data_IF_745056398907
#
_entry.id   IF_745056398907
#
_cell.length_a   1.000
_cell.length_b   1.000
_cell.length_c   1.000
_cell.angle_alpha   90.00
_cell.angle_beta   90.00
_cell.angle_gamma   90.00
#
_symmetry.space_group_name_H-M   'P 1'
#
loop_
_entity.id
_entity.type
_entity.pdbx_description
1 polymer ?
#
# COMPACT_ATOMS: atom_id res chain seq x y z
N UNK A 1 9.94 13.35 17.71
CA UNK A 1 9.67 14.30 16.45
C UNK A 1 9.67 14.13 15.26
N UNK A 2 11.69 14.52 15.36
CA UNK A 2 12.40 14.99 13.89
C UNK A 2 11.95 13.38 13.05
N UNK A 3 11.77 12.36 13.25
CA UNK A 3 11.56 10.68 12.52
C UNK A 3 10.72 11.47 12.03
N UNK A 4 9.21 11.37 12.75
CA UNK A 4 7.90 11.66 12.54
C UNK A 4 8.29 12.42 10.82
N UNK A 5 8.17 13.59 10.96
CA UNK A 5 8.75 14.39 10.06
C UNK A 5 9.93 14.16 8.79
N UNK A 6 10.63 13.19 9.12
CA UNK A 6 11.61 12.46 8.06
C UNK A 6 10.63 11.77 7.44
N UNK A 7 10.04 10.69 8.02
CA UNK A 7 8.99 9.99 7.04
C UNK A 7 8.06 10.92 6.25
N UNK A 8 7.62 11.56 6.71
CA UNK A 8 6.67 12.39 6.02
C UNK A 8 6.89 12.69 4.79
N UNK A 9 8.60 13.63 5.04
CA UNK A 9 9.43 14.12 4.20
C UNK A 9 9.71 13.13 2.99
N UNK A 10 10.40 11.65 3.27
CA UNK A 10 10.26 11.05 2.01
C UNK A 10 9.44 10.32 1.58
N UNK A 11 8.35 10.44 2.15
CA UNK A 11 6.41 9.67 1.43
C UNK A 11 5.78 10.89 0.47
N UNK A 12 6.40 12.37 0.84
CA UNK A 12 6.07 13.72 0.05
C UNK A 12 7.28 13.78 -1.51
N UNK A 13 8.17 13.69 -0.90
CA UNK A 13 9.05 13.17 -2.20
C UNK A 13 8.93 12.11 -2.92
N UNK A 14 8.70 10.95 -2.49
CA UNK A 14 7.62 9.66 -3.63
C UNK A 14 6.92 9.89 -4.29
N UNK A 15 5.57 10.95 -3.46
CA UNK A 15 4.46 11.33 -4.44
C UNK A 15 4.78 12.45 -5.36
N UNK A 16 5.82 13.52 -5.28
CA UNK A 16 5.88 14.69 -6.03
C UNK A 16 6.77 14.04 -7.10
N UNK A 17 7.84 12.66 -6.62
CA UNK A 17 8.44 12.08 -7.83
C UNK A 17 7.68 11.32 -9.04
N UNK A 18 6.44 10.94 -8.27
CA UNK A 18 5.43 9.92 -9.01
C UNK A 18 4.60 11.15 -9.84
N UNK A 19 4.16 12.05 -9.54
CA UNK A 19 3.46 13.35 -9.83
C UNK A 19 4.57 14.00 -11.40
N UNK A 20 5.78 14.30 -11.37
CA UNK A 20 6.65 14.56 -12.16
C UNK A 20 6.58 13.47 -13.14
N UNK A 21 6.89 12.74 -12.45
CA UNK A 21 7.32 11.43 -13.79
C UNK A 21 6.50 11.30 -14.79
N UNK A 22 4.82 11.25 -14.27
CA UNK A 22 3.62 11.25 -14.83
C UNK A 22 3.32 12.25 -15.90
N UNK A 23 3.53 13.78 -15.06
CA UNK A 23 3.74 15.12 -15.83
C UNK A 23 4.74 14.90 -17.10
N UNK A 24 5.75 13.95 -16.92
CA UNK A 24 6.91 14.01 -17.88
C UNK A 24 7.80 15.48 -17.75
N UNK A 25 7.78 15.73 -16.60
CA UNK A 25 8.81 16.90 -16.16
C UNK A 25 10.14 16.59 -15.53
N UNK A 26 11.16 17.50 -15.93
CA UNK A 26 12.49 17.56 -15.35
C UNK A 26 12.48 16.78 -13.59
N UNK A 27 13.66 16.04 -13.55
CA UNK A 27 13.62 15.81 -12.35
C UNK A 27 13.32 14.36 -11.61
N UNK A 28 11.78 14.44 -12.17
CA UNK A 28 11.05 13.13 -11.91
C UNK A 28 12.15 11.55 -11.18
N UNK A 29 13.20 11.43 -12.10
CA UNK A 29 13.73 10.10 -11.62
C UNK A 29 14.77 10.56 -10.53
N UNK A 30 15.31 11.07 -10.16
CA UNK A 30 16.37 11.61 -9.21
C UNK A 30 15.72 11.74 -8.00
N UNK A 31 14.04 12.71 -8.23
CA UNK A 31 13.67 12.19 -6.67
C UNK A 31 12.89 10.81 -6.37
N UNK A 32 12.04 10.05 -7.62
CA UNK A 32 12.05 8.65 -7.00
C UNK A 32 13.24 7.93 -6.76
N UNK A 33 14.37 7.71 -6.99
CA UNK A 33 15.93 7.60 -6.69
C UNK A 33 16.11 7.61 -5.15
N UNK A 34 15.84 9.03 -4.79
CA UNK A 34 16.44 9.69 -3.66
C UNK A 34 15.20 9.00 -2.40
N UNK A 35 13.67 9.21 -2.78
CA UNK A 35 12.41 8.95 -1.88
C UNK A 35 12.56 7.75 -1.85
N UNK A 36 12.88 6.44 -2.86
CA UNK A 36 13.00 5.01 -2.22
C UNK A 36 14.26 4.62 -1.59
N UNK A 37 15.32 5.46 -1.83
CA UNK A 37 16.33 5.12 -0.82
C UNK A 37 16.05 5.42 0.55
N UNK A 38 15.44 6.35 0.75
CA UNK A 38 14.91 6.91 1.85
C UNK A 38 13.86 6.10 2.47
N UNK A 39 12.55 5.63 1.92
CA UNK A 39 11.94 4.64 2.19
C UNK A 39 12.85 3.21 2.50
N UNK A 40 13.64 2.61 1.75
CA UNK A 40 14.80 1.67 2.13
C UNK A 40 15.11 1.97 3.50
N UNK A 41 16.08 3.00 3.86
CA UNK A 41 16.62 3.43 4.83
C UNK A 41 15.67 3.70 6.16
N UNK A 42 14.48 4.16 5.93
CA UNK A 42 13.31 4.55 6.93
C UNK A 42 12.46 2.97 7.56
N UNK A 43 12.95 1.77 6.19
CA UNK A 43 12.03 0.50 7.01
C UNK A 43 13.37 -0.17 7.72
N UNK A 44 14.65 -0.21 7.25
CA UNK A 44 15.88 -1.00 7.59
C UNK A 44 16.12 -0.31 9.08
N UNK A 45 15.84 1.10 9.60
CA UNK A 45 15.35 1.79 10.82
C UNK A 45 15.06 1.44 11.71
N UNK A 46 13.72 1.21 11.25
CA UNK A 46 12.68 0.15 11.81
C UNK A 46 12.36 -1.10 12.31
N UNK A 47 13.25 -1.97 11.30
CA UNK A 47 13.42 -3.29 12.03
C UNK A 47 15.40 -3.54 12.59
N UNK A 48 16.33 -2.57 12.83
CA UNK A 48 16.94 -2.40 13.55
C UNK A 48 16.21 -2.32 15.42
N UNK A 49 15.37 -1.33 15.08
CA UNK A 49 14.90 -0.68 16.48
C UNK A 49 14.24 -1.79 17.15
N UNK A 50 13.62 -2.76 16.03
CA UNK A 50 12.69 -3.73 16.89
C UNK A 50 13.05 -5.11 16.88
N UNK A 51 14.53 -5.29 16.63
CA UNK A 51 15.38 -6.47 16.57
C UNK A 51 15.54 -6.72 17.91
N UNK A 52 15.08 -6.77 18.90
CA UNK A 52 14.59 -7.24 20.52
C UNK A 52 13.55 -7.81 20.67
N UNK A 53 12.63 -7.45 19.69
CA UNK A 53 11.22 -7.69 19.89
C UNK A 53 11.14 -9.39 19.99
N UNK A 54 9.81 -9.82 21.13
CA UNK A 54 9.35 -10.77 21.12
C UNK A 54 8.94 -11.46 19.12
N UNK A 55 8.50 -10.69 18.93
CA UNK A 55 7.91 -10.91 17.35
C UNK A 55 8.54 -10.78 16.35
N UNK A 56 9.46 -11.80 15.79
CA UNK A 56 10.72 -11.63 15.13
C UNK A 56 10.13 -11.43 13.80
N UNK A 57 9.44 -12.20 13.34
CA UNK A 57 8.84 -12.30 11.72
C UNK A 57 8.32 -11.08 11.43
N UNK A 58 7.26 -10.61 12.42
CA UNK A 58 6.80 -9.31 11.94
C UNK A 58 7.11 -7.75 12.06
N UNK A 59 8.25 -7.20 13.38
CA UNK A 59 9.25 -6.64 13.61
C UNK A 59 10.66 -6.52 12.88
N UNK A 60 10.81 -7.69 12.18
CA UNK A 60 12.01 -7.79 11.47
C UNK A 60 12.39 -8.15 10.20
N UNK A 61 11.70 -9.28 10.15
CA UNK A 61 11.40 -10.35 8.82
C UNK A 61 10.69 -9.35 7.93
N UNK A 62 9.28 -9.01 8.30
CA UNK A 62 8.51 -8.23 7.27
C UNK A 62 9.13 -6.50 6.71
N UNK A 63 9.58 -6.16 7.39
CA UNK A 63 10.32 -4.64 7.29
C UNK A 63 11.06 -4.51 6.48
N UNK A 64 11.90 -5.98 6.38
CA UNK A 64 13.65 -6.24 5.87
C UNK A 64 12.77 -6.63 4.59
N UNK A 65 12.23 -7.53 4.25
CA UNK A 65 11.39 -7.93 2.48
C UNK A 65 10.43 -6.51 2.03
N UNK A 66 10.36 -5.56 2.83
CA UNK A 66 10.16 -4.52 2.30
C UNK A 66 11.09 -3.34 1.63
N UNK A 67 12.10 -3.51 2.16
CA UNK A 67 13.64 -3.07 2.27
C UNK A 67 13.80 -3.96 0.71
N UNK A 68 14.30 -5.32 0.60
CA UNK A 68 14.28 -5.80 -0.36
C UNK A 68 13.47 -5.82 -1.70
N UNK A 69 12.18 -5.50 -1.38
CA UNK A 69 10.90 -5.07 -2.11
C UNK A 69 11.34 -3.13 -3.13
N UNK A 70 11.27 -2.50 -2.11
CA UNK A 70 11.78 -1.15 -2.55
C UNK A 70 13.29 -1.02 -3.09
N UNK A 71 14.02 -1.61 -2.81
CA UNK A 71 15.55 -1.92 -3.50
C UNK A 71 15.68 -2.34 -4.40
N UNK A 72 14.50 -3.55 -4.90
CA UNK A 72 14.54 -4.13 -6.00
C UNK A 72 13.83 -3.20 -7.43
N UNK A 73 12.93 -2.07 -6.75
CA UNK A 73 12.20 -1.16 -7.46
C UNK A 73 13.37 -0.15 -7.88
N UNK A 74 14.15 -0.07 -7.07
CA UNK A 74 15.19 0.72 -7.14
C UNK A 74 16.09 0.92 -8.00
N UNK A 75 16.64 -0.50 -8.15
CA UNK A 75 17.64 -1.20 -9.05
C UNK A 75 16.83 -1.81 -10.73
N UNK A 76 15.69 -1.33 -10.18
CA UNK A 76 14.88 -1.73 -11.95
C UNK A 76 14.90 -0.27 -12.38
N UNK A 77 14.99 0.96 -11.34
CA UNK A 77 14.77 2.45 -12.14
C UNK A 77 16.03 2.65 -12.29
N UNK A 78 17.32 2.49 -11.37
CA UNK A 78 18.44 2.32 -12.42
C UNK A 78 19.15 1.61 -13.11
N UNK A 79 18.17 0.70 -13.31
CA UNK A 79 19.00 -0.35 -14.44
C UNK A 79 20.08 -1.26 -13.83
N UNK A 80 19.72 -1.30 -12.72
CA UNK A 80 21.50 -2.52 -12.34
C UNK A 80 20.98 -3.82 -11.73
N UNK A 81 21.62 -4.82 -12.54
CA UNK A 81 21.84 -6.24 -12.26
C UNK A 81 21.16 -6.48 -10.80
N UNK A 82 19.81 -8.16 -10.56
CA UNK A 82 19.41 -8.26 -10.29
C UNK A 82 18.43 -7.93 -9.49
N UNK A 83 17.55 -6.47 -10.36
CA UNK A 83 16.55 -6.34 -9.60
C UNK A 83 14.99 -7.08 -10.08
N UNK A 84 15.26 -8.02 -11.31
CA UNK A 84 14.18 -8.85 -11.08
C UNK A 84 13.94 -9.82 -10.09
N UNK A 85 15.46 -10.53 -9.67
CA UNK A 85 15.67 -11.50 -8.41
C UNK A 85 15.10 -11.07 -7.22
N UNK A 86 15.54 -9.67 -7.07
CA UNK A 86 14.58 -8.86 -5.48
C UNK A 86 13.46 -9.14 -5.99
N UNK A 87 12.90 -8.22 -6.73
CA UNK A 87 11.55 -8.25 -6.70
C UNK A 87 10.48 -9.67 -6.35
N UNK A 88 11.04 -10.65 -7.39
CA UNK A 88 10.64 -11.99 -7.13
C UNK A 88 10.32 -12.42 -5.56
N UNK A 89 12.07 -12.49 -5.01
CA UNK A 89 12.24 -12.75 -3.88
C UNK A 89 11.39 -12.16 -2.68
N UNK A 90 11.60 -10.65 -2.80
CA UNK A 90 10.50 -9.66 -1.71
C UNK A 90 8.93 -10.03 -2.19
N UNK A 91 8.18 -10.14 -3.30
CA UNK A 91 7.17 -10.31 -3.11
C UNK A 91 6.35 -11.67 -3.32
N UNK A 92 7.24 -12.65 -3.16
CA UNK A 92 6.68 -13.69 -2.67
C UNK A 92 6.77 -13.57 -0.90
N UNK A 93 8.12 -13.24 -0.23
CA UNK A 93 8.14 -12.68 0.75
C UNK A 93 6.89 -12.14 1.42
N UNK A 94 6.60 -10.88 0.86
CA UNK A 94 5.29 -10.02 1.09
C UNK A 94 4.04 -10.67 0.95
N UNK A 95 3.68 -11.65 0.09
CA UNK A 95 2.99 -12.35 0.13
C UNK A 95 2.20 -13.49 1.20
N UNK A 96 3.06 -14.14 1.55
CA UNK A 96 3.37 -14.54 2.78
C UNK A 96 3.27 -14.04 4.12
N UNK A 97 3.53 -12.86 3.76
CA UNK A 97 3.61 -12.40 5.10
C UNK A 97 2.31 -11.32 5.47
N UNK A 98 1.91 -10.63 4.33
CA UNK A 98 0.00 -10.19 4.37
C UNK A 98 -0.91 -11.87 4.65
N UNK A 99 0.15 -12.92 4.25
CA UNK A 99 -1.52 -14.39 4.62
C UNK A 99 -1.43 -14.41 5.88
N UNK A 100 0.33 -14.54 6.71
CA UNK A 100 0.64 -14.64 8.41
C UNK A 100 -0.30 -13.60 8.77
N UNK A 101 -0.30 -12.91 8.28
CA UNK A 101 -0.78 -11.74 9.22
C UNK A 101 -2.38 -11.83 9.31
N UNK A 102 -3.23 -11.90 7.99
CA UNK A 102 -4.38 -12.63 7.49
C UNK A 102 -4.43 -13.73 9.12
N UNK A 103 -4.10 -14.91 8.91
CA UNK A 103 -4.14 -15.84 9.90
C UNK A 103 -3.94 -15.46 11.25
N UNK A 104 -3.06 -14.31 11.80
CA UNK A 104 -2.95 -13.56 12.62
C UNK A 104 -4.21 -13.38 13.72
N UNK A 105 -5.06 -12.40 12.50
CA UNK A 105 -6.86 -11.73 12.78
C UNK A 105 -7.18 -12.77 12.64
N UNK A 106 -7.37 -14.00 12.10
CA UNK A 106 -8.30 -14.91 11.45
C UNK A 106 -9.76 -14.76 12.04
N UNK A 107 -9.65 -14.67 13.64
CA UNK A 107 -11.18 -14.44 13.97
C UNK A 107 -11.84 -13.14 13.96
N UNK A 108 -11.36 -12.35 13.59
CA UNK A 108 -12.18 -10.85 12.40
C UNK A 108 -12.17 -10.86 11.03
N UNK A 109 -13.33 -10.45 10.93
CA UNK A 109 -13.58 -10.25 9.07
C UNK A 109 -12.81 -9.94 8.34
N UNK A 110 -11.73 -8.70 9.41
CA UNK A 110 -10.76 -8.23 8.56
C UNK A 110 -9.75 -9.04 7.77
N UNK A 111 -9.53 -10.29 8.57
CA UNK A 111 -8.54 -10.86 7.91
C UNK A 111 -8.64 -11.44 6.29
N UNK A 112 -9.90 -11.54 5.51
CA UNK A 112 -10.18 -11.25 4.45
C UNK A 112 -9.39 -10.42 3.42
N UNK A 113 -8.95 -9.00 4.12
CA UNK A 113 -8.55 -8.04 3.44
C UNK A 113 -6.85 -8.32 2.87
N UNK A 114 -5.95 -8.54 3.93
CA UNK A 114 -4.84 -9.42 3.68
C UNK A 114 -4.41 -10.43 3.03
N UNK A 115 -5.74 -11.38 3.18
CA UNK A 115 -5.67 -12.67 2.35
C UNK A 115 -5.79 -12.22 1.00
N UNK A 116 -6.90 -11.49 0.84
CA UNK A 116 -7.03 -11.17 -0.80
C UNK A 116 -5.73 -10.83 -1.76
N UNK A 117 -5.36 -9.40 -0.73
CA UNK A 117 -4.04 -8.73 -1.78
C UNK A 117 -2.81 -9.67 -1.40
N UNK A 118 -2.66 -10.64 -0.35
CA UNK A 118 -1.71 -11.65 -0.91
C UNK A 118 -1.61 -12.47 -1.98
N UNK A 119 -2.75 -13.01 -2.03
CA UNK A 119 -3.38 -13.75 -3.37
C UNK A 119 -2.84 -12.59 -4.42
N UNK A 120 -3.31 -11.17 -4.65
CA UNK A 120 -2.98 -10.25 -5.69
C UNK A 120 -1.37 -10.35 -5.51
N UNK A 121 -0.37 -10.25 -4.74
CA UNK A 121 0.58 -10.00 -5.14
C UNK A 121 1.20 -11.02 -5.48
N UNK A 122 0.99 -12.63 -4.64
CA UNK A 122 1.48 -13.49 -5.57
C UNK A 122 0.83 -13.82 -7.02
N UNK A 123 -0.24 -13.82 -7.33
CA UNK A 123 -0.24 -13.62 -8.57
C UNK A 123 0.38 -11.97 -9.60
N UNK A 124 0.49 -11.38 -9.01
CA UNK A 124 1.46 -10.11 -9.46
C UNK A 124 2.88 -10.50 -10.40
N UNK A 125 3.33 -11.82 -9.48
CA UNK A 125 4.65 -12.05 -9.94
C UNK A 125 5.01 -13.03 -11.35
N UNK A 126 3.85 -13.46 -11.48
CA UNK A 126 3.73 -13.85 -12.99
C UNK A 126 4.03 -12.96 -13.66
N UNK A 127 2.91 -11.58 -14.32
CA UNK A 127 3.31 -10.75 -14.63
C UNK A 127 5.14 -10.40 -14.83
N UNK A 128 5.56 -10.86 -13.60
CA UNK A 128 7.34 -9.82 -13.83
C UNK A 128 7.72 -10.54 -14.43
N UNK A 129 7.85 -12.72 -13.95
CA UNK A 129 8.83 -13.38 -14.61
C UNK A 129 8.17 -13.81 -16.32
N UNK A 130 7.12 -12.92 -16.67
CA UNK A 130 6.41 -13.05 -18.23
C UNK A 130 5.61 -14.79 -18.42
N UNK A 131 5.65 -14.97 -17.11
CA UNK A 131 4.84 -16.64 -17.05
C UNK A 131 3.01 -16.20 -17.69
N UNK A 132 2.47 -17.42 -17.88
CA UNK A 132 1.61 -17.34 -18.63
C UNK A 132 0.34 -17.02 -17.09
N UNK A 133 -0.22 -15.43 -17.52
CA UNK A 133 -1.12 -15.29 -16.35
C UNK A 133 -2.32 -16.21 -16.33
N UNK A 134 -2.93 -15.99 -15.33
CA UNK A 134 -4.29 -16.81 -15.63
C UNK A 134 -5.17 -15.36 -15.34
N UNK A 135 -5.95 -14.58 -16.43
CA UNK A 135 -6.09 -13.55 -16.73
C UNK A 135 -7.10 -13.25 -15.54
N UNK A 136 -7.91 -14.11 -15.06
CA UNK A 136 -9.40 -13.37 -14.60
C UNK A 136 -8.58 -13.72 -12.73
N UNK A 137 -7.57 -14.26 -12.27
CA UNK A 137 -7.31 -14.41 -10.47
C UNK A 137 -6.91 -12.90 -9.96
N UNK A 138 -6.26 -12.67 -10.83
CA UNK A 138 -5.18 -11.29 -10.39
C UNK A 138 -6.19 -9.90 -10.19
N UNK A 139 -6.59 -9.94 -11.25
CA UNK A 139 -7.92 -8.44 -11.35
C UNK A 139 -8.84 -8.95 -10.44
N UNK A 140 -9.44 -10.46 -10.23
CA UNK A 140 -10.57 -11.00 -9.63
C UNK A 140 -10.24 -10.41 -7.94
N UNK A 141 -9.19 -11.11 -7.25
CA UNK A 141 -9.03 -10.76 -6.04
C UNK A 141 -8.46 -9.40 -5.81
N UNK A 142 -8.03 -8.84 -6.58
CA UNK A 142 -7.59 -7.19 -6.27
C UNK A 142 -8.93 -6.29 -6.62
N UNK A 143 -9.74 -6.53 -7.57
CA UNK A 143 -11.09 -5.94 -6.82
C UNK A 143 -12.05 -6.34 -6.17
N UNK A 144 -12.05 -7.53 -6.04
CA UNK A 144 -12.75 -8.15 -4.61
C UNK A 144 -12.25 -7.43 -3.84
N UNK A 145 -10.84 -7.32 -3.37
CA UNK A 145 -9.91 -6.29 -2.21
C UNK A 145 -10.63 -5.07 -2.27
N UNK A 146 -10.49 -4.13 -3.67
CA UNK A 146 -10.94 -2.90 -3.79
C UNK A 146 -12.49 -2.76 -3.43
N UNK A 147 -13.23 -3.38 -3.68
CA UNK A 147 -14.92 -3.16 -3.25
C UNK A 147 -14.87 -3.14 -1.83
N UNK A 148 -14.05 -4.44 -0.81
CA UNK A 148 -14.50 -5.27 0.54
C UNK A 148 -14.19 -4.31 1.16
N UNK A 149 -12.48 -3.12 1.10
CA UNK A 149 -12.41 -2.40 1.73
C UNK A 149 -13.28 -1.02 2.36
N UNK A 150 -13.95 -0.60 1.68
CA UNK A 150 -14.80 -0.02 1.90
C UNK A 150 -16.23 -0.15 2.40
N UNK A 151 -16.93 -0.99 1.85
CA UNK A 151 -17.92 -1.81 2.22
C UNK A 151 -17.34 -2.45 4.39
N UNK A 152 -16.21 -2.82 4.49
CA UNK A 152 -15.73 -3.65 5.37
C UNK A 152 -15.56 -1.75 6.60
N UNK A 153 -15.24 -0.78 5.75
CA UNK A 153 -14.80 0.03 6.80
C UNK A 153 -16.19 1.19 6.74
N UNK A 154 -17.17 1.17 6.15
CA UNK A 154 -18.73 1.55 6.69
C UNK A 154 -19.59 1.35 7.29
N UNK A 155 -19.45 -0.39 7.55
CA UNK A 155 -19.77 -1.22 8.39
C UNK A 155 -19.68 -1.07 9.62
N UNK A 156 -18.22 -0.78 9.47
CA UNK A 156 -17.29 -0.46 10.84
C UNK A 156 -17.52 0.73 11.58
N UNK A 157 -17.94 2.02 10.45
CA UNK A 157 -18.02 3.09 10.65
C UNK A 157 -19.45 3.61 11.27
N UNK A 158 -20.47 2.90 10.72
CA UNK A 158 -21.60 2.86 11.11
C UNK A 158 -21.99 2.43 12.54
N UNK A 159 -21.17 0.69 12.76
CA UNK A 159 -21.63 0.40 13.98
C UNK A 159 -20.92 1.35 15.38
N UNK A 160 -20.03 2.08 15.03
CA UNK A 160 -18.85 3.24 16.07
C UNK A 160 -19.67 4.23 16.46
N UNK A 161 -20.98 4.84 15.16
CA UNK A 161 -21.71 5.61 15.44
C UNK A 161 -22.40 6.28 16.90
N UNK A 162 -22.56 5.32 17.57
CA UNK A 162 -23.27 5.20 18.76
C UNK A 162 -22.56 4.89 20.00
N UNK A 163 -21.69 4.56 20.24
CA UNK A 163 -20.39 4.19 20.98
C UNK A 163 -19.15 5.25 20.91
N UNK A 164 -18.62 5.76 19.65
CA UNK A 164 -17.64 6.58 19.83
C UNK A 164 -17.80 7.44 18.48
N UNK A 165 -18.52 8.46 18.58
CA UNK A 165 -18.43 9.31 17.09
C UNK A 165 -17.80 9.51 16.32
N UNK A 166 -16.51 10.54 17.10
CA UNK A 166 -15.13 10.71 16.51
C UNK A 166 -14.36 9.88 15.88
N UNK A 167 -14.08 8.45 16.34
CA UNK A 167 -14.06 7.62 15.42
C UNK A 167 -14.58 7.04 14.35
N UNK A 168 -15.76 7.13 14.18
CA UNK A 168 -16.79 6.85 13.74
C UNK A 168 -16.50 7.39 12.42
N UNK A 169 -16.65 9.02 12.46
CA UNK A 169 -15.97 10.00 11.80
C UNK A 169 -14.98 9.76 10.82
N UNK A 170 -14.02 9.31 11.29
CA UNK A 170 -12.80 8.83 10.81
C UNK A 170 -12.82 7.74 9.77
N UNK A 171 -13.78 6.68 10.61
CA UNK A 171 -13.99 5.47 9.41
C UNK A 171 -14.74 5.73 8.10
N UNK A 172 -15.61 6.66 8.31
CA UNK A 172 -16.71 7.40 7.62
C UNK A 172 -15.97 7.70 6.33
N UNK A 173 -14.98 9.04 6.78
CA UNK A 173 -13.80 9.87 5.90
C UNK A 173 -12.89 8.45 5.02
N UNK A 174 -12.09 7.83 5.37
CA UNK A 174 -11.40 6.42 5.23
C UNK A 174 -12.29 5.58 4.18
N UNK A 175 -13.58 5.47 4.57
CA UNK A 175 -14.50 4.97 3.18
C UNK A 175 -15.11 5.79 1.90
N UNK A 176 -15.26 6.61 2.15
CA UNK A 176 -15.12 8.22 1.32
C UNK A 176 -14.38 7.53 0.60
N UNK A 177 -13.07 8.28 0.80
CA UNK A 177 -11.46 8.00 -0.53
C UNK A 177 -11.46 6.46 -0.97
N UNK A 178 -11.11 5.71 -0.20
CA UNK A 178 -11.58 4.34 -0.47
C UNK A 178 -12.30 3.99 -1.77
N UNK A 179 -13.79 4.08 -1.79
CA UNK A 179 -15.24 4.30 -2.00
C UNK A 179 -14.64 5.03 -3.87
N UNK A 180 -14.31 6.14 -3.72
CA UNK A 180 -13.96 6.89 -4.62
C UNK A 180 -12.44 6.45 -5.58
N UNK A 181 -11.03 5.95 -4.91
CA UNK A 181 -10.31 5.29 -5.14
C UNK A 181 -11.00 3.81 -6.12
N UNK A 182 -11.79 3.14 -5.24
CA UNK A 182 -12.26 1.97 -6.16
C UNK A 182 -13.64 2.12 -6.97
N UNK A 183 -14.04 3.16 -7.49
CA UNK A 183 -14.77 3.84 -8.85
C UNK A 183 -13.47 3.92 -9.60
N UNK A 184 -12.48 5.18 -9.25
CA UNK A 184 -11.73 4.97 -10.43
C UNK A 184 -11.23 4.34 -11.05
N UNK A 185 -10.40 3.37 -10.08
CA UNK A 185 -9.72 1.80 -10.49
C UNK A 185 -10.72 1.23 -11.28
N UNK A 186 -11.79 0.65 -10.97
CA UNK A 186 -12.52 0.06 -11.56
C UNK A 186 -12.97 0.72 -13.09
N UNK A 187 -13.30 1.90 -13.12
CA UNK A 187 -13.26 2.73 -14.58
C UNK A 187 -12.01 2.87 -15.24
N UNK A 188 -10.72 2.95 -14.66
CA UNK A 188 -9.66 2.97 -15.26
C UNK A 188 -9.22 1.73 -16.09
N UNK A 189 -9.63 0.47 -15.22
CA UNK A 189 -9.12 -0.91 -15.46
C UNK A 189 -10.15 -1.71 -16.76
N UNK A 190 -11.42 -1.00 -16.73
CA UNK A 190 -12.59 -1.60 -17.35
C UNK A 190 -12.92 -0.43 -18.42
N UNK A 191 -13.01 0.60 -18.56
CA UNK A 191 -12.96 1.29 -19.39
C UNK A 191 -12.18 2.40 -19.44
N UNK A 192 -10.79 2.08 -19.86
CA UNK A 192 -9.73 3.19 -19.96
C UNK A 192 -10.07 4.73 -21.08
N UNK A 193 -10.55 4.83 -22.06
CA UNK A 193 -11.05 5.59 -22.24
C UNK A 193 -12.07 6.20 -22.29
N UNK A 194 -12.84 5.73 -20.96
CA UNK A 194 -14.58 6.39 -20.55
C UNK A 194 -14.50 7.32 -19.65
N UNK A 195 -13.24 7.79 -19.32
CA UNK A 195 -13.17 9.17 -18.45
C UNK A 195 -12.97 10.17 -18.98
N UNK A 196 -13.19 10.09 -20.52
CA UNK A 196 -12.31 11.54 -21.59
C UNK A 196 -11.25 12.10 -21.21
N UNK A 197 -10.29 11.79 -20.30
CA UNK A 197 -9.00 11.66 -19.56
C UNK A 197 -8.08 11.76 -20.23
N UNK A 198 -7.15 12.07 -20.50
CA UNK A 198 -6.14 11.88 -21.18
C UNK A 198 -5.02 10.74 -20.97
N UNK A 199 -4.25 9.47 -21.28
CA UNK A 199 -3.67 8.50 -20.52
C UNK A 199 -2.82 9.05 -19.20
N UNK A 200 -2.64 9.87 -18.98
CA UNK A 200 -1.52 10.09 -18.54
C UNK A 200 -2.08 10.71 -16.93
N UNK A 201 -3.19 11.18 -17.11
CA UNK A 201 -4.22 11.30 -16.30
C UNK A 201 -4.44 10.45 -15.29
N UNK A 202 -4.59 9.14 -15.54
CA UNK A 202 -5.23 8.21 -14.36
C UNK A 202 -4.00 7.80 -13.32
N UNK A 203 -2.89 7.81 -13.89
CA UNK A 203 -1.65 7.23 -12.65
C UNK A 203 -1.76 8.82 -11.66
N UNK A 204 -1.79 9.70 -12.41
CA UNK A 204 -1.86 11.38 -11.54
C UNK A 204 -3.08 11.09 -10.23
N UNK A 205 -4.16 10.27 -11.03
CA UNK A 205 -5.47 10.14 -10.03
C UNK A 205 -5.13 9.60 -8.69
N UNK A 206 -4.59 8.07 -9.20
CA UNK A 206 -4.63 7.00 -8.31
C UNK A 206 -3.14 7.60 -7.24
N UNK A 207 -2.27 8.09 -7.76
CA UNK A 207 -0.86 8.47 -6.34
C UNK A 207 -1.47 9.70 -5.75
N UNK A 208 -2.49 10.52 -6.23
CA UNK A 208 -3.45 11.40 -5.71
C UNK A 208 -4.93 11.03 -4.46
N UNK A 209 -5.06 9.88 -4.98
CA UNK A 209 -5.78 9.17 -4.14
C UNK A 209 -5.34 8.27 -3.05
N UNK A 210 -4.38 7.22 -3.39
CA UNK A 210 -3.57 6.80 -2.31
C UNK A 210 -2.65 7.57 -1.48
N UNK A 211 -2.03 8.52 -1.80
CA UNK A 211 -1.62 9.46 -1.10
C UNK A 211 -2.01 10.34 0.15
N UNK A 212 -3.46 10.50 -0.39
CA UNK A 212 -4.71 11.11 0.54
C UNK A 212 -5.20 9.83 1.71
N UNK A 213 -5.42 9.13 1.15
CA UNK A 213 -5.93 7.61 2.29
C UNK A 213 -4.43 7.09 3.05
N UNK A 214 -3.03 7.39 2.78
CA UNK A 214 -1.99 7.18 3.32
C UNK A 214 -1.99 8.27 4.01
N UNK A 215 -2.46 9.48 4.15
CA UNK A 215 -2.43 10.35 5.14
C UNK A 215 -3.69 10.36 6.10
N UNK A 216 -4.69 9.98 5.87
CA UNK A 216 -5.74 9.84 6.73
C UNK A 216 -5.64 8.83 7.40
N UNK A 217 -5.17 7.59 6.75
CA UNK A 217 -4.72 6.39 7.93
C UNK A 217 -4.09 7.05 8.58
N UNK A 218 -2.76 7.14 8.36
CA UNK A 218 -1.78 8.10 9.48
C UNK A 218 -2.60 9.10 10.58
N UNK A 219 -3.42 9.58 10.50
CA UNK A 219 -3.91 10.51 11.23
C UNK A 219 -5.06 9.81 12.13
N UNK A 220 -5.56 8.60 11.47
CA UNK A 220 -6.43 7.76 12.27
C UNK A 220 -5.50 6.96 13.48
N UNK A 221 -4.52 6.31 13.14
CA UNK A 221 -3.83 5.97 14.00
C UNK A 221 -3.14 6.58 14.88
N UNK A 222 -3.55 7.87 15.04
CA UNK A 222 -3.09 8.41 16.39
C UNK A 222 -4.02 9.00 17.14
N UNK A 223 -5.02 8.19 16.91
CA UNK A 223 -5.88 8.42 17.83
C UNK A 223 -6.03 7.45 19.13
N UNK A 224 -5.77 7.80 20.47
CA UNK A 224 -5.66 6.83 21.18
C UNK A 224 -6.59 5.59 21.55
N UNK A 225 -7.84 5.68 21.25
CA UNK A 225 -9.06 4.59 21.84
C UNK A 225 -8.22 3.80 20.72
N UNK A 226 -8.23 4.33 19.89
CA UNK A 226 -8.23 3.07 18.72
C UNK A 226 -7.26 1.84 19.09
N UNK A 227 -6.17 2.48 19.69
CA UNK A 227 -4.93 1.50 20.07
C UNK A 227 -5.20 0.53 21.53
N UNK A 228 -5.97 1.46 22.41
CA UNK A 228 -6.36 0.23 23.43
C UNK A 228 -7.56 0.16 23.24
N UNK A 229 -8.43 0.28 23.17
CA UNK A 229 -9.93 -0.34 22.92
C UNK A 229 -10.32 -0.79 21.80
N UNK A 230 -9.48 -0.60 20.32
CA UNK A 230 -10.06 -1.25 19.20
C UNK A 230 -8.64 -1.96 18.73
N UNK A 231 -8.13 -2.36 19.53
CA UNK A 231 -6.87 -3.20 18.78
C UNK A 231 -6.91 -4.42 17.32
N UNK A 232 -8.13 -4.60 16.86
CA UNK A 232 -8.05 -5.37 15.90
C UNK A 232 -8.36 -4.49 14.87
N UNK A 233 -8.96 -2.99 14.85
CA UNK A 233 -8.65 -1.95 14.05
C UNK A 233 -7.74 -1.27 13.55
N UNK A 234 -7.42 -0.79 14.92
CA UNK A 234 -5.71 -0.55 14.52
C UNK A 234 -4.65 -1.53 14.19
N UNK A 235 -4.89 -2.52 14.21
CA UNK A 235 -4.02 -3.91 13.36
C UNK A 235 -4.53 -3.55 12.09
N UNK A 236 -5.35 -3.43 11.18
CA UNK A 236 -6.31 -3.40 10.04
C UNK A 236 -5.99 -2.33 9.28
N UNK A 237 -5.74 -1.24 9.90
CA UNK A 237 -5.60 0.57 10.13
C UNK A 237 -3.72 0.52 9.23
N UNK A 238 -3.35 -0.50 10.24
CA UNK A 238 -1.64 -0.23 9.61
C UNK A 238 -1.36 -1.20 8.53
N UNK A 239 -2.22 -2.37 8.42
CA UNK A 239 -2.00 -3.56 7.41
C UNK A 239 -2.26 -2.55 5.76
N UNK A 240 -3.69 -1.88 6.11
CA UNK A 240 -4.17 -0.77 5.09
C UNK A 240 -3.13 0.12 4.19
N UNK A 241 -2.43 0.55 5.32
CA UNK A 241 -1.68 1.24 5.39
C UNK A 241 -0.32 1.02 4.58
N UNK A 242 0.17 -0.88 4.95
CA UNK A 242 1.50 -0.90 4.03
C UNK A 242 0.67 -1.16 2.67
N UNK A 243 -0.58 -2.07 2.64
CA UNK A 243 -0.90 -2.53 1.23
C UNK A 243 -0.67 -1.16 0.14
N UNK A 244 -1.79 0.03 0.94
CA UNK A 244 -1.56 1.34 -0.01
C UNK A 244 -0.03 1.43 -0.46
N UNK A 245 0.54 1.65 0.60
CA UNK A 245 2.19 2.01 0.34
C UNK A 245 3.06 0.68 -0.72
N UNK A 246 2.53 0.05 -0.66
CA UNK A 246 3.16 -1.35 -1.93
C UNK A 246 2.54 -0.54 -3.32
N UNK A 247 1.15 -0.49 -3.32
CA UNK A 247 0.69 0.18 -4.69
C UNK A 247 0.87 1.34 -4.99
N UNK A 248 1.17 2.58 -3.95
CA UNK A 248 2.02 3.85 -4.27
C UNK A 248 3.24 3.19 -5.04
N UNK A 249 4.08 2.37 -4.40
CA UNK A 249 5.64 1.96 -4.63
C UNK A 249 5.81 1.18 -6.10
N UNK A 250 4.62 0.80 -6.13
CA UNK A 250 4.33 -0.40 -7.64
C UNK A 250 4.15 0.83 -8.87
N UNK A 251 3.32 1.59 -8.62
CA UNK A 251 3.33 2.72 -9.56
C UNK A 251 4.76 2.95 -10.14
N UNK A 252 5.73 3.30 -9.62
CA UNK A 252 7.20 3.62 -10.30
C UNK A 252 7.47 2.66 -11.07
N UNK A 253 7.01 1.43 -11.03
CA UNK A 253 7.18 0.44 -12.22
C UNK A 253 6.09 0.67 -13.58
N UNK A 254 5.23 1.76 -13.46
CA UNK A 254 4.34 1.82 -14.39
C UNK A 254 4.98 3.49 -15.11
N UNK A 255 5.56 2.54 -16.44
CA UNK A 255 6.12 3.34 -17.53
C UNK A 255 6.10 2.51 -19.31
N UNK A 256 5.42 2.97 -20.33
CA UNK A 256 5.30 3.97 -20.72
C UNK A 256 3.92 3.39 -21.05
#
# INVERSE_FOLDING_TARGET
MLRNRLYLLVGATLVVGLLLKFMHWPGAGTMLITSLGGIAIALLEYAIRNRKSKLLTRNIIYPLLGVVYVLGILFKVMHLPGAGIMLVVSMIGLSFALAEFAFSIRKSVHAILPLLFSITVFFALFRILHWPEPPYVLYGSYFVFAILVPVLLFLRGYKLKNTEPNLSSHFMVLTALSFILCLVEFKLKLYPEGLGMEKYMHPILDVLLLSGLLLYIRKTLQIEQLKIKFQNDHKLLQCLGGIYLIQLVILVLASK
#
